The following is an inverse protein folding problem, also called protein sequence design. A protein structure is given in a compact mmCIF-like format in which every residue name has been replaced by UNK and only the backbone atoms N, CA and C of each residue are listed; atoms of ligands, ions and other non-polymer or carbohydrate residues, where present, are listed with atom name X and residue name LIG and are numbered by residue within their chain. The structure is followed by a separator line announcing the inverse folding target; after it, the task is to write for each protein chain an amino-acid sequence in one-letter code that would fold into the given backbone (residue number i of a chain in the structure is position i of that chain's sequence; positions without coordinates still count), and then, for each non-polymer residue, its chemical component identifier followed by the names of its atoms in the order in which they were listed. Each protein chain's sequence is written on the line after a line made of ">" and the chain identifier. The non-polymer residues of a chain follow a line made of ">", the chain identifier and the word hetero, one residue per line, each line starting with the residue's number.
data_IF_756367841809
#
_entry.id   IF_756367841809
#
_cell.length_a   1.000
_cell.length_b   1.000
_cell.length_c   1.000
_cell.angle_alpha   90.00
_cell.angle_beta   90.00
_cell.angle_gamma   90.00
#
_symmetry.space_group_name_H-M   'P 1'
#
loop_
_entity.id
_entity.type
_entity.pdbx_description
1 polymer ?
#
# COMPACT_ATOMS: atom_id res chain seq x y z
N UNK A 1 28.30 -4.69 -22.74
CA UNK A 1 28.81 -3.61 -21.64
C UNK A 1 27.29 -4.30 -21.04
N UNK A 2 26.33 -4.87 -20.42
CA UNK A 2 25.50 -5.10 -19.99
C UNK A 2 25.64 -5.19 -17.76
N UNK A 3 25.14 -3.82 -18.20
CA UNK A 3 25.46 -3.38 -16.50
C UNK A 3 24.16 -3.78 -15.86
N UNK A 4 24.32 -4.66 -14.89
CA UNK A 4 23.77 -5.16 -14.08
C UNK A 4 23.81 -4.60 -12.57
N UNK A 5 22.99 -3.22 -13.01
CA UNK A 5 23.01 -2.41 -11.33
C UNK A 5 21.63 -2.88 -10.84
N UNK A 6 21.23 -4.03 -10.45
CA UNK A 6 20.63 -4.71 -9.44
C UNK A 6 20.71 -4.05 -7.81
N UNK A 7 20.55 -3.03 -8.27
CA UNK A 7 20.10 -1.84 -6.56
C UNK A 7 18.56 -2.45 -6.36
N UNK A 8 18.69 -3.29 -5.77
CA UNK A 8 17.51 -3.54 -4.95
C UNK A 8 16.64 -2.70 -3.90
N UNK A 9 17.37 -1.69 -3.75
CA UNK A 9 16.73 -0.75 -2.82
C UNK A 9 15.89 0.47 -3.60
N UNK A 10 15.61 -0.05 -5.06
CA UNK A 10 14.86 1.22 -6.13
C UNK A 10 13.85 0.36 -6.33
N UNK A 11 13.42 -1.12 -5.74
CA UNK A 11 12.36 -1.55 -6.22
C UNK A 11 11.14 -2.33 -4.69
N UNK A 12 11.25 -1.56 -3.57
CA UNK A 12 10.79 -1.83 -2.36
C UNK A 12 9.50 -0.66 -2.64
N UNK A 13 8.73 -1.54 -2.08
CA UNK A 13 7.03 -0.14 -2.29
C UNK A 13 7.40 0.80 -1.01
N UNK A 14 7.00 1.99 -1.01
CA UNK A 14 7.05 2.39 0.34
C UNK A 14 5.30 3.03 0.18
N UNK A 15 5.12 2.78 1.63
CA UNK A 15 3.62 2.76 1.94
C UNK A 15 3.52 4.40 2.87
N UNK A 16 2.54 4.99 2.91
CA UNK A 16 2.33 6.42 3.41
C UNK A 16 0.74 6.23 4.18
N UNK A 17 0.78 6.79 5.48
CA UNK A 17 -0.38 7.15 5.81
C UNK A 17 -0.53 8.15 6.32
N UNK A 18 -1.65 8.79 6.08
CA UNK A 18 -2.31 10.31 6.10
C UNK A 18 -2.75 10.48 7.63
N UNK A 19 -3.10 11.83 8.16
CA UNK A 19 -4.05 12.05 9.43
C UNK A 19 -5.52 11.42 8.92
N UNK A 20 -6.08 10.73 9.76
CA UNK A 20 -6.66 10.04 9.89
C UNK A 20 -8.24 11.10 10.28
N UNK A 21 -9.18 10.72 9.68
CA UNK A 21 -10.43 11.76 9.42
C UNK A 21 -11.85 10.82 9.90
N UNK A 22 -12.40 11.35 10.63
CA UNK A 22 -14.22 10.71 11.00
C UNK A 22 -14.89 11.25 9.01
N UNK A 23 -15.22 10.24 8.68
CA UNK A 23 -16.24 10.95 7.74
C UNK A 23 -17.69 9.99 7.44
N UNK A 24 -19.10 10.51 7.26
CA UNK A 24 -20.36 9.46 7.57
C UNK A 24 -20.14 8.64 8.66
N UNK A 25 -19.71 8.99 9.92
CA UNK A 25 -19.52 7.79 10.84
C UNK A 25 -18.41 6.65 10.75
N UNK A 26 -17.78 6.86 9.69
CA UNK A 26 -16.52 5.60 9.68
C UNK A 26 -15.09 6.80 9.59
N UNK A 27 -14.09 6.08 10.27
CA UNK A 27 -12.32 6.45 10.67
C UNK A 27 -12.07 6.28 9.24
N UNK A 28 -12.07 7.20 8.31
CA UNK A 28 -11.22 7.54 6.98
C UNK A 28 -9.60 7.44 7.32
N UNK A 29 -8.87 7.19 7.01
CA UNK A 29 -6.92 7.48 6.28
C UNK A 29 -6.75 7.11 5.50
N UNK A 30 -6.02 8.36 4.67
CA UNK A 30 -5.46 8.46 3.88
C UNK A 30 -4.55 7.71 3.30
N UNK A 31 -4.33 6.80 2.27
CA UNK A 31 -2.99 5.20 1.96
C UNK A 31 -2.29 5.63 0.55
N UNK A 32 -1.49 6.10 0.67
CA UNK A 32 -0.58 6.10 -0.42
C UNK A 32 0.43 4.79 -0.70
N UNK A 33 0.71 4.46 -1.70
CA UNK A 33 1.12 3.64 -2.16
C UNK A 33 2.66 4.04 -3.20
N UNK A 34 4.13 4.06 -3.17
CA UNK A 34 4.69 4.67 -4.33
C UNK A 34 5.44 2.99 -4.44
N UNK A 35 5.55 2.71 -6.03
CA UNK A 35 6.14 1.57 -6.40
C UNK A 35 6.58 2.07 -7.33
N UNK A 36 7.63 1.43 -7.84
CA UNK A 36 8.82 1.22 -9.43
C UNK A 36 8.04 0.42 -10.18
N UNK A 37 7.31 0.75 -11.35
CA UNK A 37 6.56 0.44 -12.23
C UNK A 37 7.68 -0.78 -13.14
N UNK A 38 8.81 -0.63 -12.71
CA UNK A 38 9.80 -1.55 -13.67
C UNK A 38 10.02 -3.11 -12.54
N UNK A 39 9.52 -3.36 -11.32
CA UNK A 39 9.22 -3.93 -10.61
C UNK A 39 8.12 -4.36 -10.08
N UNK A 40 7.06 -3.93 -10.51
CA UNK A 40 5.37 -3.93 -9.74
C UNK A 40 4.65 -4.39 -11.04
N UNK A 41 4.03 -5.45 -11.34
CA UNK A 41 3.41 -5.91 -12.05
C UNK A 41 1.90 -5.61 -11.58
N UNK A 42 0.74 -5.03 -12.49
CA UNK A 42 -0.63 -4.56 -11.63
C UNK A 42 -1.54 -5.25 -10.53
N UNK A 43 -1.20 -5.75 -10.08
CA UNK A 43 -1.25 -6.34 -8.18
C UNK A 43 -1.48 -5.53 -7.29
N UNK A 44 -1.30 -4.22 -7.51
CA UNK A 44 -1.32 -3.10 -6.30
C UNK A 44 -3.11 -2.90 -5.87
N UNK A 45 -3.55 -3.34 -6.88
CA UNK A 45 -5.35 -3.70 -6.46
C UNK A 45 -5.56 -4.76 -5.71
N UNK A 46 -5.03 -5.82 -5.63
CA UNK A 46 -5.31 -6.59 -4.55
C UNK A 46 -4.57 -6.51 -3.54
N UNK A 47 -3.18 -6.13 -3.59
CA UNK A 47 -2.66 -5.34 -2.74
C UNK A 47 -3.98 -4.33 -1.33
N UNK A 48 -4.24 -3.30 -1.88
CA UNK A 48 -5.47 -2.55 -1.68
C UNK A 48 -6.20 -2.97 -1.20
N UNK A 49 -7.18 -3.91 -1.56
CA UNK A 49 -8.39 -4.68 -1.32
C UNK A 49 -8.22 -5.82 -0.24
N UNK A 50 -7.23 -6.83 -0.09
CA UNK A 50 -6.76 -7.12 1.38
C UNK A 50 -6.68 -6.62 2.10
N UNK A 51 -5.70 -5.15 2.09
CA UNK A 51 -5.75 -4.36 3.66
C UNK A 51 -6.81 -3.99 3.57
N UNK A 52 -7.36 -3.47 2.73
CA UNK A 52 -9.22 -2.90 3.69
C UNK A 52 -9.60 -4.17 4.18
N UNK A 53 -9.83 -5.46 3.93
CA UNK A 53 -10.61 -6.54 4.42
C UNK A 53 -9.76 -6.97 5.64
N UNK A 54 -8.88 -6.81 5.78
CA UNK A 54 -7.26 -7.12 7.22
C UNK A 54 -8.12 -6.33 7.83
N UNK A 55 -8.14 -5.13 8.29
CA UNK A 55 -8.33 -3.82 9.07
C UNK A 55 -9.69 -4.00 9.23
N UNK A 56 -10.94 -4.52 8.40
CA UNK A 56 -12.25 -4.08 8.72
C UNK A 56 -12.20 -5.58 9.52
N UNK A 57 -11.75 -6.48 9.54
CA UNK A 57 -11.86 -7.84 10.27
C UNK A 57 -10.95 -7.61 11.83
N UNK A 58 -9.88 -6.89 11.54
CA UNK A 58 -9.46 -6.73 13.03
C UNK A 58 -10.32 -5.28 13.62
N UNK A 59 -11.09 -4.14 13.15
CA UNK A 59 -11.96 -3.35 13.17
C UNK A 59 -13.14 -4.16 14.01
N UNK A 60 -14.16 -5.23 13.56
CA UNK A 60 -15.27 -5.80 14.36
C UNK A 60 -14.50 -7.03 15.17
N UNK A 61 -13.25 -7.09 15.43
CA UNK A 61 -12.98 -7.95 16.56
C UNK A 61 -12.41 -6.99 18.06
N UNK A 62 -12.42 -6.17 18.34
CA UNK A 62 -12.56 -5.14 18.78
C UNK A 62 -14.22 -4.76 19.81
#
# INVERSE_FOLDING_TARGET
>A
MHTYFENKEKAQPIFDWGKYQEREGKFMMPFAVQVNHAFVEYSYLQLVDKLQRYLDEVYINQ
#
